data_IF_629544400864
#
_entry.id   IF_629544400864
#
_cell.length_a   1.000
_cell.length_b   1.000
_cell.length_c   1.000
_cell.angle_alpha   90.00
_cell.angle_beta   90.00
_cell.angle_gamma   90.00
#
_symmetry.space_group_name_H-M   'P 1'
#
loop_
_entity.id
_entity.type
_entity.pdbx_description
1 polymer ?
#
# COMPACT_ATOMS: atom_id res chain seq x y z
N UNK A 1 9.22 -23.28 23.62
CA UNK A 1 8.86 -21.99 22.40
C UNK A 1 9.15 -22.59 21.23
N UNK A 2 8.16 -22.88 20.13
CA UNK A 2 8.03 -24.11 19.25
C UNK A 2 8.66 -23.18 18.22
N UNK A 3 9.42 -24.18 17.25
CA UNK A 3 10.12 -23.30 15.85
C UNK A 3 9.18 -22.60 14.78
N UNK A 4 7.81 -23.11 14.99
CA UNK A 4 6.60 -22.08 14.22
C UNK A 4 6.72 -20.82 14.57
N UNK A 5 6.90 -20.66 16.05
CA UNK A 5 6.40 -19.06 16.63
C UNK A 5 7.38 -18.08 16.43
N UNK A 6 8.67 -18.84 16.29
CA UNK A 6 10.20 -17.81 15.42
C UNK A 6 9.81 -17.65 14.20
N UNK A 7 9.98 -18.26 13.22
CA UNK A 7 9.20 -18.46 12.06
C UNK A 7 8.48 -16.97 12.13
N UNK A 8 7.31 -17.25 12.14
CA UNK A 8 6.12 -16.37 12.23
C UNK A 8 5.93 -14.94 12.78
N UNK A 9 7.49 -14.83 13.94
CA UNK A 9 7.61 -13.53 14.29
C UNK A 9 8.67 -12.81 13.88
N UNK A 10 9.35 -13.61 12.67
CA UNK A 10 10.54 -13.42 11.56
C UNK A 10 9.70 -12.61 10.71
N UNK A 11 8.65 -13.36 9.88
CA UNK A 11 8.15 -12.94 8.97
C UNK A 11 7.31 -11.43 9.14
N UNK A 12 6.51 -11.71 10.51
CA UNK A 12 5.90 -10.00 10.24
C UNK A 12 6.93 -9.23 10.49
N UNK A 13 8.56 -9.20 11.32
CA UNK A 13 8.96 -8.14 11.09
C UNK A 13 9.67 -7.74 9.73
N UNK A 14 9.87 -8.82 8.88
CA UNK A 14 10.18 -8.61 7.44
C UNK A 14 8.96 -7.62 6.44
N UNK A 15 7.91 -8.29 7.21
CA UNK A 15 6.39 -7.19 6.35
C UNK A 15 6.61 -6.01 7.11
N UNK A 16 6.47 -5.68 8.26
CA UNK A 16 6.78 -4.33 8.86
C UNK A 16 7.62 -3.30 7.98
N UNK A 17 9.40 -4.06 8.21
CA UNK A 17 10.54 -3.70 7.45
C UNK A 17 10.33 -2.87 6.16
N UNK A 18 9.41 -3.61 5.25
CA UNK A 18 8.93 -3.83 3.75
C UNK A 18 7.95 -2.79 3.37
N UNK A 19 7.01 -2.80 4.42
CA UNK A 19 5.59 -1.67 4.34
C UNK A 19 6.61 -0.41 4.90
N UNK A 20 7.58 -0.06 6.06
CA UNK A 20 8.09 0.97 6.57
C UNK A 20 9.05 1.36 5.67
N UNK A 21 9.76 0.66 5.08
CA UNK A 21 10.42 1.08 3.69
C UNK A 21 9.74 1.81 2.70
N UNK A 22 8.86 0.97 2.27
CA UNK A 22 7.97 1.68 0.91
C UNK A 22 7.02 2.58 1.22
N UNK A 23 6.69 2.90 2.52
CA UNK A 23 6.14 3.82 3.35
C UNK A 23 6.94 5.02 3.38
N UNK A 24 8.12 5.05 3.68
CA UNK A 24 9.21 6.37 3.94
C UNK A 24 9.47 7.06 2.72
N UNK A 25 9.62 5.81 1.28
CA UNK A 25 10.43 6.12 0.16
C UNK A 25 9.48 7.22 -0.31
N UNK A 26 8.01 6.35 -0.55
CA UNK A 26 6.80 7.50 -0.98
C UNK A 26 6.54 8.60 -0.42
N UNK A 27 6.41 8.34 0.81
CA UNK A 27 6.07 9.78 1.46
C UNK A 27 7.02 10.34 1.48
N UNK A 28 8.57 10.25 1.54
CA UNK A 28 9.53 11.56 1.44
C UNK A 28 9.21 11.83 0.15
N UNK A 29 9.36 11.31 -0.67
CA UNK A 29 8.94 10.99 -2.40
C UNK A 29 8.18 12.51 -2.62
N UNK A 30 7.13 12.25 -2.21
CA UNK A 30 5.59 12.89 -1.97
C UNK A 30 5.57 14.15 -1.20
N UNK A 31 6.45 14.43 -0.32
CA UNK A 31 6.82 15.54 1.03
C UNK A 31 7.79 16.52 0.05
N UNK A 32 8.67 15.96 -0.55
CA UNK A 32 9.92 16.48 -1.33
C UNK A 32 9.02 17.57 -2.61
N UNK A 33 7.92 16.74 -3.07
CA UNK A 33 7.34 16.99 -4.59
C UNK A 33 6.25 18.35 -3.63
N UNK A 34 5.41 18.07 -3.21
CA UNK A 34 4.54 19.05 -2.35
C UNK A 34 5.09 20.53 -2.24
N UNK A 35 6.30 20.18 -1.83
CA UNK A 35 6.99 21.11 -0.91
C UNK A 35 7.69 22.07 -2.52
N UNK A 36 8.37 21.54 -3.33
CA UNK A 36 8.99 21.94 -3.89
C UNK A 36 7.49 22.92 -4.97
N UNK A 37 6.70 21.77 -4.99
CA UNK A 37 5.91 22.87 -6.32
C UNK A 37 5.01 23.75 -5.54
N UNK A 38 4.60 23.81 -4.08
CA UNK A 38 4.16 25.08 -3.32
C UNK A 38 4.97 26.07 -3.04
N UNK A 39 6.42 26.16 -3.53
CA UNK A 39 7.21 27.14 -2.56
C UNK A 39 7.12 28.60 -3.38
N UNK A 40 6.28 28.15 -4.27
CA UNK A 40 6.09 29.89 -4.63
C UNK A 40 4.93 30.83 -3.95
N UNK A 41 4.45 29.99 -3.48
CA UNK A 41 3.59 30.35 -2.24
C UNK A 41 3.59 30.56 -0.78
N UNK A 42 4.93 30.21 -0.79
CA UNK A 42 5.42 30.77 0.61
C UNK A 42 5.91 30.11 1.38
N UNK A 43 7.00 29.73 2.55
CA UNK A 43 7.74 28.50 3.12
C UNK A 43 7.01 28.24 3.85
N UNK A 44 6.06 28.99 4.44
CA UNK A 44 4.85 28.16 5.55
C UNK A 44 3.68 27.52 4.58
N UNK A 45 3.21 27.91 3.62
CA UNK A 45 1.90 26.61 2.97
C UNK A 45 3.32 25.84 1.65
N UNK A 46 4.48 26.14 1.71
CA UNK A 46 5.14 25.09 0.91
C UNK A 46 5.27 23.43 1.94
N UNK A 47 5.62 23.85 3.12
CA UNK A 47 5.89 22.88 4.29
C UNK A 47 4.88 22.71 4.66
N UNK A 48 3.71 23.18 4.73
CA UNK A 48 2.47 22.34 5.05
C UNK A 48 1.97 21.55 4.04
N UNK A 49 2.20 21.89 2.92
CA UNK A 49 1.90 21.00 1.69
C UNK A 49 2.79 19.80 1.70
N UNK A 50 3.86 20.06 1.52
CA UNK A 50 4.98 19.15 2.14
C UNK A 50 4.51 17.83 3.19
N UNK A 51 4.47 18.48 4.27
CA UNK A 51 4.01 17.23 5.46
C UNK A 51 2.64 16.95 5.56
N UNK A 52 1.73 17.40 4.67
CA UNK A 52 0.29 16.89 4.65
C UNK A 52 0.42 15.64 3.28
N UNK A 53 1.07 15.76 2.57
CA UNK A 53 0.90 15.07 1.42
C UNK A 53 1.91 13.90 1.87
N UNK A 54 3.03 14.27 2.05
CA UNK A 54 3.84 13.27 2.94
C UNK A 54 3.53 12.31 3.53
N UNK A 55 2.68 12.35 4.52
CA UNK A 55 1.88 12.18 5.84
C UNK A 55 0.73 11.19 5.12
N UNK A 56 -0.01 11.48 4.27
CA UNK A 56 -1.20 10.33 3.68
C UNK A 56 -0.51 9.52 2.74
N UNK A 57 0.49 9.77 2.38
CA UNK A 57 1.02 8.85 0.93
C UNK A 57 2.22 7.84 2.51
N UNK A 58 2.26 8.34 3.45
CA UNK A 58 3.14 7.01 4.21
C UNK A 58 2.15 6.21 5.00
N UNK A 59 1.00 6.81 5.35
CA UNK A 59 -0.16 5.71 5.96
C UNK A 59 -0.70 4.89 4.96
N UNK A 60 -0.93 5.25 3.85
CA UNK A 60 -1.86 4.53 2.84
C UNK A 60 -0.85 3.52 2.58
N UNK A 61 0.23 3.46 1.83
CA UNK A 61 1.33 2.84 1.61
C UNK A 61 1.71 1.83 2.73
N UNK A 62 1.68 2.10 3.80
CA UNK A 62 1.59 1.34 5.52
C UNK A 62 0.80 0.51 5.29
N UNK A 63 -0.70 0.76 5.15
CA UNK A 63 -2.12 -0.10 5.48
C UNK A 63 -2.12 -0.89 4.27
N UNK A 64 -1.70 -0.17 2.95
CA UNK A 64 -1.96 -1.14 1.86
C UNK A 64 -0.74 -2.37 1.72
N UNK A 65 0.03 -2.23 2.05
CA UNK A 65 1.19 -3.27 2.55
C UNK A 65 0.77 -4.63 3.94
N UNK A 66 0.63 -3.54 4.71
CA UNK A 66 -0.37 -4.96 5.77
C UNK A 66 -1.41 -5.67 5.89
N UNK A 67 -2.27 -4.98 4.93
CA UNK A 67 -3.61 -5.52 3.97
C UNK A 67 -3.22 -6.92 3.17
N UNK A 68 -2.25 -6.29 2.28
CA UNK A 68 -1.43 -7.12 1.18
C UNK A 68 -1.24 -8.39 1.47
N UNK A 69 -0.41 -8.36 3.12
CA UNK A 69 0.33 -9.61 3.48
C UNK A 69 -0.89 -10.23 4.27
N UNK A 70 -1.28 -9.59 5.07
CA UNK A 70 -2.96 -10.72 6.25
C UNK A 70 -3.23 -11.42 4.75
N UNK A 71 -4.05 -10.41 3.54
CA UNK A 71 -4.89 -10.93 2.74
C UNK A 71 -4.17 -12.15 1.89
N UNK A 72 -2.75 -12.18 1.69
CA UNK A 72 -2.10 -13.00 0.71
C UNK A 72 -2.02 -14.61 1.98
N UNK A 73 -1.82 -14.64 2.74
CA UNK A 73 -1.95 -15.90 3.36
C UNK A 73 -2.95 -16.36 3.66
N UNK A 74 -4.31 -15.71 3.95
CA UNK A 74 -5.46 -16.40 3.72
C UNK A 74 -5.66 -17.47 3.07
N UNK A 75 -5.90 -17.66 1.55
CA UNK A 75 -6.29 -18.85 1.08
C UNK A 75 -5.49 -19.42 0.85
N UNK A 76 -5.39 -21.09 1.41
CA UNK A 76 -4.86 -22.11 1.53
C UNK A 76 -4.15 -22.82 -0.17
N UNK A 77 -5.30 -22.11 -0.64
CA UNK A 77 -4.82 -22.86 -2.46
C UNK A 77 -4.10 -21.47 -2.90
N UNK A 78 -2.64 -21.99 -3.33
CA UNK A 78 -1.37 -20.90 -3.83
C UNK A 78 -1.94 -20.30 -5.07
N UNK A 79 -2.84 -20.77 -6.11
CA UNK A 79 -3.14 -20.20 -7.55
C UNK A 79 -4.35 -19.42 -7.15
N UNK A 80 -5.27 -18.92 -6.09
CA UNK A 80 -6.20 -18.32 -5.34
C UNK A 80 -5.27 -16.93 -5.00
N UNK A 81 -4.35 -17.40 -4.56
CA UNK A 81 -3.95 -16.57 -3.35
C UNK A 81 -3.34 -15.02 -3.88
N UNK A 82 -3.27 -14.77 -5.17
CA UNK A 82 -2.68 -13.63 -5.61
C UNK A 82 -4.30 -12.75 -5.68
N UNK A 83 -5.18 -13.37 -7.19
CA UNK A 83 -6.19 -12.78 -7.01
C UNK A 83 -7.08 -12.52 -5.84
N UNK A 84 -7.09 -13.57 -4.65
CA UNK A 84 -7.54 -12.84 -3.84
C UNK A 84 -7.52 -11.33 -2.92
N UNK A 85 -6.13 -11.69 -2.48
CA UNK A 85 -5.27 -10.61 -2.03
C UNK A 85 -5.67 -9.70 -2.81
N UNK A 86 -5.18 -9.44 -4.12
CA UNK A 86 -5.80 -8.00 -4.77
C UNK A 86 -7.01 -7.64 -4.75
N UNK A 87 -7.58 -8.43 -5.12
CA UNK A 87 -9.23 -8.00 -5.74
C UNK A 87 -10.05 -7.21 -4.27
N UNK A 88 -9.75 -8.19 -2.58
CA UNK A 88 -10.08 -8.14 -1.64
C UNK A 88 -9.73 -6.30 -1.00
N UNK A 89 -8.02 -6.11 -1.05
CA UNK A 89 -7.62 -4.80 -1.14
C UNK A 89 -7.84 -3.70 -1.94
N UNK A 90 -8.30 -3.64 -3.28
CA UNK A 90 -8.75 -3.34 -4.35
C UNK A 90 -10.14 -2.87 -3.92
N UNK A 91 -11.08 -3.60 -3.33
CA UNK A 91 -12.54 -3.50 -2.95
C UNK A 91 -12.44 -2.64 -2.00
N UNK A 92 -11.23 -2.71 -0.47
CA UNK A 92 -11.25 -2.17 0.43
C UNK A 92 -11.54 -0.31 0.29
N UNK A 93 -10.15 -0.21 -0.73
CA UNK A 93 -9.32 1.00 -1.23
C UNK A 93 -10.35 1.52 -1.63
N UNK A 94 -10.80 0.98 -2.29
CA UNK A 94 -12.10 1.88 -3.59
C UNK A 94 -13.08 2.33 -3.01
N UNK A 95 -13.69 1.32 -2.15
CA UNK A 95 -14.85 1.64 -1.20
C UNK A 95 -14.95 2.76 -0.27
N UNK A 96 -13.15 2.88 0.42
CA UNK A 96 -13.05 3.68 2.02
C UNK A 96 -12.58 5.36 0.58
N UNK A 97 -11.71 4.94 -0.93
CA UNK A 97 -11.71 6.24 -1.15
C UNK A 97 -13.13 6.77 -1.77
N UNK A 98 -13.93 5.65 -2.15
CA UNK A 98 -15.01 6.57 -2.82
C UNK A 98 -15.85 7.05 -1.44
N UNK A 99 -16.32 6.79 -0.76
CA UNK A 99 -16.74 7.18 0.88
C UNK A 99 -16.16 7.89 1.15
N UNK A 100 -14.94 8.88 0.96
CA UNK A 100 -14.40 9.92 1.24
C UNK A 100 -14.67 10.92 0.31
N UNK A 101 -15.16 10.62 -1.25
CA UNK A 101 -15.49 11.64 -1.86
C UNK A 101 -16.32 11.33 -2.23
N UNK A 102 -17.52 11.14 -1.82
CA UNK A 102 -18.77 10.89 -1.01
C UNK A 102 -18.97 12.13 -0.30
N UNK A 103 -18.13 12.10 0.77
CA UNK A 103 -18.53 13.17 2.06
C UNK A 103 -18.00 14.27 1.68
N UNK A 104 -17.01 14.69 0.70
CA UNK A 104 -16.58 15.89 0.09
C UNK A 104 -17.56 16.44 -0.77
N UNK A 105 -18.32 15.50 -1.41
CA UNK A 105 -19.42 15.59 -2.40
C UNK A 105 -18.89 16.15 -3.80
N UNK A 106 -17.83 15.44 -3.91
CA UNK A 106 -17.21 15.25 -5.42
C UNK A 106 -17.96 14.87 -6.24
N UNK A 107 -18.57 15.64 -7.44
CA UNK A 107 -19.75 15.43 -8.50
C UNK A 107 -19.14 14.56 -9.52
N UNK A 108 -18.24 14.32 -9.57
CA UNK A 108 -18.04 12.97 -10.95
C UNK A 108 -16.65 11.96 -9.96
N UNK A 109 -17.27 11.12 -9.29
CA UNK A 109 -16.76 10.22 -8.60
C UNK A 109 -16.25 8.84 -9.42
N UNK A 110 -16.64 8.90 -10.35
CA UNK A 110 -16.56 7.50 -11.10
C UNK A 110 -14.90 8.27 -11.83
N UNK A 111 -15.22 9.17 -12.74
CA UNK A 111 -13.84 9.85 -13.50
C UNK A 111 -12.79 9.45 -12.99
N UNK A 112 -12.87 10.22 -11.42
CA UNK A 112 -11.69 10.73 -10.43
C UNK A 112 -11.42 9.08 -9.94
N UNK A 113 -12.06 7.72 -9.74
CA UNK A 113 -11.63 6.85 -9.35
C UNK A 113 -10.99 5.84 -10.47
N UNK A 114 -11.12 6.08 -11.92
CA UNK A 114 -10.68 5.26 -13.00
C UNK A 114 -9.47 5.17 -12.65
N UNK A 115 -8.96 6.04 -12.88
CA UNK A 115 -7.06 6.20 -12.95
C UNK A 115 -6.52 5.47 -11.67
N UNK A 116 -6.64 5.80 -10.40
CA UNK A 116 -6.56 5.46 -9.23
C UNK A 116 -6.61 3.45 -9.08
N UNK A 117 -7.85 3.27 -9.68
CA UNK A 117 -8.34 1.84 -9.63
C UNK A 117 -7.21 1.45 -10.75
N UNK A 118 -7.02 2.19 -11.83
CA UNK A 118 -6.33 0.99 -12.51
C UNK A 118 -4.97 1.20 -12.12
N UNK A 119 -4.28 2.00 -11.75
CA UNK A 119 -2.81 1.80 -10.99
C UNK A 119 -2.50 1.03 -9.78
N UNK A 120 -3.53 0.96 -8.75
CA UNK A 120 -3.86 0.11 -8.16
C UNK A 120 -3.86 -1.24 -8.23
N UNK A 121 -4.80 -1.83 -9.25
CA UNK A 121 -4.63 -2.81 -9.63
C UNK A 121 -3.14 -3.48 -10.22
N UNK A 122 -2.52 -2.16 -10.53
CA UNK A 122 -1.02 -2.78 -11.33
C UNK A 122 0.04 -2.60 -10.23
N UNK A 123 -0.53 -1.78 -9.03
CA UNK A 123 0.40 -1.94 -7.77
C UNK A 123 0.55 -3.42 -6.95
N UNK A 124 -0.76 -3.44 -6.64
CA UNK A 124 -0.97 -4.87 -6.25
C UNK A 124 -0.84 -5.94 -6.34
N UNK A 125 -0.76 -5.73 -7.53
CA UNK A 125 -0.42 -7.39 -8.55
C UNK A 125 1.00 -7.41 -8.48
N UNK A 126 1.89 -6.23 -8.86
CA UNK A 126 3.48 -6.65 -8.98
C UNK A 126 3.68 -6.81 -7.58
N UNK A 127 3.17 -6.13 -6.74
CA UNK A 127 3.96 -6.42 -5.11
C UNK A 127 3.76 -8.04 -4.32
N UNK A 128 1.95 -8.16 -4.83
CA UNK A 128 1.78 -9.72 -4.61
C UNK A 128 2.67 -11.03 -5.55
N UNK A 129 2.93 -10.60 -6.84
CA UNK A 129 4.16 -11.07 -7.68
C UNK A 129 5.54 -11.03 -6.83
N UNK A 130 5.93 -10.19 -6.30
CA UNK A 130 6.80 -10.02 -5.55
C UNK A 130 7.31 -10.79 -4.66
N UNK A 131 6.12 -10.97 -3.65
CA UNK A 131 5.68 -11.34 -2.29
C UNK A 131 5.23 -13.04 -3.18
N UNK A 132 4.69 -13.55 -4.24
CA UNK A 132 5.02 -14.93 -4.65
C UNK A 132 5.95 -15.51 -4.81
N UNK A 133 7.25 -14.41 -5.31
CA UNK A 133 8.63 -15.15 -5.93
C UNK A 133 9.57 -15.29 -4.17
N UNK A 134 9.15 -14.54 -3.28
CA UNK A 134 10.19 -14.23 -2.46
C UNK A 134 9.81 -15.43 -1.26
N UNK A 135 8.93 -16.13 -1.48
CA UNK A 135 8.54 -16.77 -0.69
C UNK A 135 7.85 -18.14 -1.25
N UNK A 136 8.38 -18.62 -2.73
CA UNK A 136 8.63 -19.72 -3.25
C UNK A 136 10.09 -19.67 -3.20
N UNK A 137 10.98 -19.06 -2.91
CA UNK A 137 12.62 -19.62 -3.13
C UNK A 137 12.81 -20.20 -1.72
N UNK A 138 11.94 -19.70 -0.96
CA UNK A 138 12.25 -20.34 0.64
C UNK A 138 11.70 -21.72 0.73
N UNK A 139 10.96 -22.02 -0.15
CA UNK A 139 10.56 -23.95 -0.53
C UNK A 139 10.66 -24.69 -1.17
N UNK A 140 12.35 -24.45 -1.54
CA UNK A 140 13.40 -24.84 -1.94
C UNK A 140 14.44 -25.67 -1.34
N UNK A 141 14.67 -24.94 0.12
CA UNK A 141 15.79 -25.46 0.32
C UNK A 141 15.47 -26.49 2.06
N UNK A 142 14.58 -27.07 2.13
CA UNK A 142 13.57 -28.15 2.68
C UNK A 142 14.37 -29.75 1.90
#
# INVERSE_FOLDING_TARGET
MSTSTIQQQRSGKKTAARALLSATVIGTLFLCWATFVNWQHGTHAAILAGMGQGGVSFVMSMSMAFMLEFLFFLPSNKLVRIPFAVVVTMLVVTALTTLVHLIIGTPEIIKTMVLPILMGIGYTTLYCLRLSRMYAGTSTAD
#
